data_IF_704901121292
#
_entry.id   IF_704901121292
#
_cell.length_a   1.000
_cell.length_b   1.000
_cell.length_c   1.000
_cell.angle_alpha   90.00
_cell.angle_beta   90.00
_cell.angle_gamma   90.00
#
_symmetry.space_group_name_H-M   'P 1'
#
loop_
_entity.id
_entity.type
_entity.pdbx_description
1 polymer ?
2 water ?
#
# COMPACT_ATOMS: atom_id res chain seq x y z
N UNK A 3 0.66 18.77 -10.37
CA UNK A 3 0.06 18.91 -9.01
C UNK A 3 0.60 17.83 -8.06
N UNK A 4 0.53 18.10 -6.76
CA UNK A 4 1.00 17.14 -5.77
C UNK A 4 0.08 17.14 -4.55
N UNK A 5 -0.13 15.96 -3.97
CA UNK A 5 -0.98 15.83 -2.81
C UNK A 5 -0.09 15.53 -1.61
N UNK A 6 -0.66 15.64 -0.42
CA UNK A 6 0.11 15.36 0.80
C UNK A 6 -0.60 14.26 1.58
N UNK A 7 -0.03 13.06 1.62
CA UNK A 7 -0.67 11.95 2.34
C UNK A 7 -0.28 11.99 3.82
N UNK A 9 0.70 9.48 5.57
CA UNK A 9 1.91 8.71 5.81
C UNK A 9 3.14 9.57 5.61
N UNK A 10 3.19 10.31 4.51
CA UNK A 10 4.35 11.16 4.26
C UNK A 10 4.51 12.25 5.30
N UNK A 11 3.41 12.90 5.65
CA UNK A 11 3.43 13.96 6.64
C UNK A 11 3.92 13.52 8.02
N UNK A 12 3.32 12.45 8.55
CA UNK A 12 3.69 11.94 9.86
C UNK A 12 5.02 11.20 9.84
N UNK A 13 5.40 10.68 8.68
CA UNK A 13 6.68 9.99 8.55
C UNK A 13 7.79 11.04 8.60
N UNK A 14 7.59 12.15 7.90
CA UNK A 14 8.59 13.21 7.88
C UNK A 14 8.78 13.78 9.28
N UNK A 15 7.66 14.06 9.93
CA UNK A 15 7.69 14.59 11.28
C UNK A 15 8.51 13.69 12.19
N UNK A 16 8.33 12.38 12.07
CA UNK A 16 9.06 11.43 12.89
C UNK A 16 10.56 11.61 12.73
N UNK A 17 11.00 11.72 11.49
CA UNK A 17 12.41 11.89 11.21
C UNK A 17 12.90 13.31 11.42
N UNK A 18 11.97 14.25 11.54
CA UNK A 18 12.30 15.65 11.76
C UNK A 18 12.36 15.99 13.24
N UNK A 19 11.82 15.10 14.07
CA UNK A 19 11.79 15.32 15.52
C UNK A 19 12.56 14.24 16.27
N UNK A 20 13.51 13.60 15.59
CA UNK A 20 14.31 12.55 16.20
C UNK A 20 15.79 12.90 16.19
N UNK A 24 18.76 5.75 18.55
CA UNK A 24 17.43 6.25 18.88
C UNK A 24 17.11 6.00 20.35
N UNK A 25 16.36 6.90 20.96
CA UNK A 25 15.97 6.77 22.37
C UNK A 25 15.28 5.42 22.62
N UNK A 26 15.75 4.70 23.63
CA UNK A 26 15.21 3.40 23.98
C UNK A 26 13.79 3.51 24.56
N UNK A 27 13.50 4.66 25.16
CA UNK A 27 12.20 4.91 25.76
C UNK A 27 11.22 5.43 24.69
N UNK A 28 11.77 6.14 23.71
CA UNK A 28 10.95 6.68 22.63
C UNK A 28 10.47 5.57 21.69
N UNK A 29 11.28 4.54 21.53
CA UNK A 29 10.93 3.40 20.68
C UNK A 29 9.66 2.73 21.23
N UNK A 30 9.69 2.37 22.50
CA UNK A 30 8.54 1.72 23.12
C UNK A 30 7.34 2.66 23.19
N UNK A 31 7.59 3.94 22.96
CA UNK A 31 6.52 4.94 22.99
C UNK A 31 5.87 5.11 21.62
N UNK A 32 6.53 4.67 20.55
CA UNK A 32 5.94 4.78 19.22
C UNK A 32 4.75 3.81 19.16
N UNK A 33 3.58 4.33 18.77
CA UNK A 33 2.34 3.55 18.67
C UNK A 33 2.33 2.47 17.58
N UNK A 34 3.16 2.65 16.56
CA UNK A 34 3.25 1.71 15.45
C UNK A 34 4.55 0.93 15.40
N UNK A 35 4.54 -0.16 14.63
CA UNK A 35 5.68 -1.04 14.45
C UNK A 35 6.84 -0.37 13.73
N UNK A 36 8.05 -0.72 14.14
CA UNK A 36 9.24 -0.14 13.54
C UNK A 36 10.29 -1.23 13.42
N UNK A 38 14.85 -2.05 12.55
CA UNK A 38 16.23 -1.61 12.30
C UNK A 38 16.67 -2.41 11.09
N UNK A 39 17.02 -1.71 10.02
CA UNK A 39 17.46 -2.37 8.80
C UNK A 39 18.96 -2.26 8.61
N UNK A 40 19.58 -3.34 8.16
CA UNK A 40 21.01 -3.33 7.91
C UNK A 40 21.25 -4.02 6.56
N UNK A 41 21.81 -3.28 5.60
CA UNK A 41 22.09 -3.83 4.29
C UNK A 41 23.59 -3.96 4.08
N UNK A 42 24.00 -5.12 3.57
CA UNK A 42 25.41 -5.39 3.30
C UNK A 42 26.28 -5.11 4.50
N UNK A 43 25.86 -5.55 5.69
CA UNK A 43 26.64 -5.32 6.89
C UNK A 43 26.94 -3.83 7.02
N UNK A 44 26.13 -3.01 6.35
CA UNK A 44 26.33 -1.58 6.40
C UNK A 44 25.88 -0.96 7.71
N UNK A 45 25.37 0.27 7.61
CA UNK A 45 24.91 1.00 8.78
C UNK A 45 23.43 0.79 9.05
N UNK A 46 23.08 0.66 10.32
CA UNK A 46 21.70 0.46 10.71
C UNK A 46 20.84 1.69 10.46
N UNK A 47 19.67 1.48 9.85
CA UNK A 47 18.77 2.60 9.60
C UNK A 47 17.41 2.27 10.20
N UNK A 48 16.68 3.31 10.58
CA UNK A 48 15.37 3.18 11.18
C UNK A 48 14.28 3.19 10.11
N UNK A 49 13.42 2.19 10.14
CA UNK A 49 12.32 2.06 9.18
C UNK A 49 10.99 1.92 9.94
N UNK A 50 9.92 2.45 9.37
CA UNK A 50 8.62 2.39 10.04
C UNK A 50 7.61 1.60 9.20
N UNK A 51 6.61 0.99 9.85
CA UNK A 51 5.61 0.23 9.11
C UNK A 51 4.52 1.17 8.69
N UNK A 52 4.48 1.47 7.39
CA UNK A 52 3.49 2.40 6.89
C UNK A 52 2.11 1.78 6.76
N UNK A 53 2.01 0.60 6.15
CA UNK A 53 0.71 -0.02 5.97
C UNK A 53 0.79 -1.48 5.56
N UNK A 54 -0.34 -2.17 5.65
CA UNK A 54 -0.36 -3.58 5.28
C UNK A 54 -1.42 -3.86 4.23
N UNK A 55 -1.03 -4.58 3.19
CA UNK A 55 -1.91 -4.93 2.08
C UNK A 55 -1.77 -6.42 1.74
N UNK A 56 -2.89 -7.13 1.75
CA UNK A 56 -2.91 -8.58 1.47
C UNK A 56 -1.84 -9.30 2.25
N UNK A 57 -1.87 -9.13 3.56
CA UNK A 57 -0.90 -9.76 4.45
C UNK A 57 0.54 -9.41 4.11
N UNK A 58 0.75 -8.25 3.51
CA UNK A 58 2.09 -7.83 3.17
C UNK A 58 2.42 -6.54 3.94
N UNK A 59 3.47 -6.59 4.75
CA UNK A 59 3.87 -5.43 5.54
C UNK A 59 4.78 -4.51 4.74
N UNK A 60 4.37 -3.27 4.55
CA UNK A 60 5.20 -2.33 3.79
C UNK A 60 5.89 -1.32 4.70
N UNK A 61 7.20 -1.45 4.84
CA UNK A 61 8.02 -0.58 5.68
C UNK A 61 8.66 0.57 4.88
N UNK A 62 8.59 1.77 5.44
CA UNK A 62 9.13 2.95 4.78
C UNK A 62 10.30 3.59 5.51
N UNK A 63 11.35 3.95 4.78
CA UNK A 63 12.50 4.58 5.39
C UNK A 63 12.37 6.11 5.31
N UNK A 64 13.41 6.82 5.73
CA UNK A 64 13.41 8.28 5.67
C UNK A 64 13.54 8.79 4.24
N UNK A 65 14.32 8.06 3.44
CA UNK A 65 14.57 8.38 2.03
C UNK A 65 13.40 7.88 1.18
N UNK A 66 12.36 7.41 1.86
CA UNK A 66 11.16 6.89 1.22
C UNK A 66 11.40 5.66 0.34
N UNK A 67 12.31 4.79 0.79
CA UNK A 67 12.58 3.54 0.10
C UNK A 67 11.63 2.59 0.79
N UNK A 69 10.32 -1.52 1.89
CA UNK A 69 10.67 -2.92 2.11
C UNK A 69 9.37 -3.68 2.28
N UNK A 70 9.21 -4.82 1.61
CA UNK A 70 7.98 -5.60 1.73
C UNK A 70 8.30 -6.94 2.36
N UNK A 71 7.58 -7.28 3.41
CA UNK A 71 7.88 -8.52 4.10
C UNK A 71 6.63 -9.21 4.61
N UNK A 72 6.84 -10.44 5.06
CA UNK A 72 5.79 -11.18 5.72
C UNK A 72 6.49 -11.99 6.79
N UNK A 73 6.21 -11.64 8.04
CA UNK A 73 6.82 -12.29 9.19
C UNK A 73 8.32 -12.49 9.07
N UNK A 74 9.03 -11.38 8.87
CA UNK A 74 10.48 -11.40 8.76
C UNK A 74 11.07 -11.79 7.42
N UNK A 75 10.24 -12.38 6.56
CA UNK A 75 10.70 -12.80 5.25
C UNK A 75 10.66 -11.65 4.27
N UNK A 76 11.77 -11.44 3.56
CA UNK A 76 11.84 -10.36 2.58
C UNK A 76 11.22 -10.85 1.28
N UNK A 77 10.19 -10.13 0.83
CA UNK A 77 9.48 -10.47 -0.40
C UNK A 77 9.69 -9.49 -1.54
N UNK A 78 10.00 -8.23 -1.22
CA UNK A 78 10.19 -7.25 -2.27
C UNK A 78 10.75 -5.94 -1.71
N UNK A 79 11.57 -5.26 -2.50
CA UNK A 79 12.13 -3.97 -2.08
C UNK A 79 11.96 -2.95 -3.22
N UNK A 80 11.91 -1.68 -2.86
CA UNK A 80 11.74 -0.61 -3.83
C UNK A 80 12.61 0.59 -3.51
N UNK A 81 13.20 1.19 -4.55
CA UNK A 81 14.06 2.38 -4.44
C UNK A 81 15.37 2.18 -3.71
N UNK A 82 16.01 1.04 -3.91
CA UNK A 82 17.30 0.77 -3.29
C UNK A 82 18.28 0.55 -4.42
N UNK A 83 19.57 0.52 -4.13
CA UNK A 83 20.56 0.30 -5.18
C UNK A 83 20.18 -0.96 -5.95
N UNK A 84 19.97 -2.04 -5.21
CA UNK A 84 19.59 -3.32 -5.79
C UNK A 84 18.28 -3.72 -5.13
N UNK A 85 17.34 -4.23 -5.92
CA UNK A 85 16.03 -4.59 -5.41
C UNK A 85 15.59 -6.03 -5.62
N UNK A 86 14.83 -6.56 -4.66
CA UNK A 86 14.30 -7.90 -4.80
C UNK A 86 13.01 -7.60 -5.57
N UNK A 87 12.82 -8.24 -6.70
CA UNK A 87 11.63 -7.95 -7.50
C UNK A 87 10.47 -8.90 -7.31
N UNK A 88 10.77 -10.16 -7.01
CA UNK A 88 9.69 -11.09 -6.83
C UNK A 88 10.16 -12.33 -6.13
N UNK A 89 9.22 -12.96 -5.45
CA UNK A 89 9.47 -14.23 -4.78
C UNK A 89 8.19 -15.00 -5.08
N UNK A 90 8.34 -16.20 -5.61
CA UNK A 90 7.16 -17.00 -5.92
C UNK A 90 6.84 -17.97 -4.80
N UNK A 91 5.68 -18.63 -4.92
CA UNK A 91 5.25 -19.64 -3.96
C UNK A 91 5.52 -19.18 -2.51
N UNK A 92 5.25 -17.91 -2.26
CA UNK A 92 5.48 -17.33 -0.93
C UNK A 92 4.41 -17.77 0.07
N UNK A 93 3.32 -18.32 -0.45
CA UNK A 93 2.25 -18.77 0.42
C UNK A 93 2.62 -20.07 1.10
N UNK A 94 3.71 -20.70 0.66
CA UNK A 94 4.17 -21.97 1.21
C UNK A 94 5.38 -21.77 2.13
N UNK A 95 5.67 -20.53 2.46
CA UNK A 95 6.81 -20.26 3.33
C UNK A 95 6.43 -20.65 4.77
N UNK A 96 7.25 -21.50 5.41
CA UNK A 96 6.99 -21.93 6.79
C UNK A 96 6.81 -20.80 7.80
N UNK A 97 7.43 -19.66 7.53
CA UNK A 97 7.31 -18.51 8.40
C UNK A 97 5.88 -17.99 8.43
N UNK A 98 5.02 -18.50 7.55
CA UNK A 98 3.64 -18.04 7.57
C UNK A 98 2.95 -18.56 8.81
N UNK A 99 3.52 -19.61 9.40
CA UNK A 99 3.01 -20.18 10.64
C UNK A 99 4.26 -20.57 11.44
N UNK A 100 5.01 -19.55 11.86
CA UNK A 100 6.26 -19.74 12.58
C UNK A 100 6.22 -20.64 13.80
N UNK A 101 5.09 -20.69 14.51
CA UNK A 101 5.01 -21.55 15.67
C UNK A 101 4.83 -23.02 15.28
N UNK A 102 4.21 -23.26 14.12
CA UNK A 102 3.95 -24.61 13.63
C UNK A 102 5.06 -25.17 12.76
N UNK A 103 6.22 -24.53 12.80
CA UNK A 103 7.32 -25.02 11.98
C UNK A 103 7.92 -26.26 12.63
N UNK A 104 7.98 -27.35 11.88
CA UNK A 104 8.56 -28.59 12.39
C UNK A 104 9.99 -28.68 11.89
N UNK A 105 10.87 -29.24 12.70
CA UNK A 105 12.26 -29.41 12.34
C UNK A 105 12.32 -30.23 11.05
N UNK A 106 12.88 -29.64 10.00
CA UNK A 106 12.97 -30.32 8.73
C UNK A 106 12.04 -29.75 7.66
N UNK A 107 11.37 -28.63 7.98
CA UNK A 107 10.47 -27.98 7.04
C UNK A 107 11.21 -27.57 5.77
N UNK A 108 10.57 -27.72 4.63
CA UNK A 108 11.20 -27.37 3.38
C UNK A 108 10.36 -26.36 2.61
N UNK A 109 10.96 -25.70 1.65
CA UNK A 109 10.26 -24.72 0.83
C UNK A 109 11.02 -24.48 -0.45
N UNK A 110 10.29 -24.43 -1.55
CA UNK A 110 10.89 -24.22 -2.85
C UNK A 110 10.22 -23.03 -3.53
N UNK A 111 11.03 -22.13 -4.06
CA UNK A 111 10.50 -20.95 -4.73
C UNK A 111 11.56 -20.36 -5.64
N UNK A 112 11.15 -19.41 -6.46
CA UNK A 112 12.10 -18.74 -7.34
C UNK A 112 12.12 -17.27 -6.92
N UNK A 113 13.24 -16.59 -7.13
CA UNK A 113 13.33 -15.17 -6.80
C UNK A 113 13.84 -14.43 -8.01
N UNK A 114 13.50 -13.15 -8.09
CA UNK A 114 13.91 -12.28 -9.17
C UNK A 114 14.45 -11.01 -8.56
N UNK A 115 15.71 -10.67 -8.81
CA UNK A 115 16.25 -9.45 -8.22
C UNK A 115 17.16 -8.72 -9.20
N UNK A 116 17.31 -7.41 -9.02
CA UNK A 116 18.18 -6.65 -9.91
C UNK A 116 19.54 -6.44 -9.26
N UNK A 117 20.59 -6.51 -10.06
CA UNK A 117 21.95 -6.32 -9.58
C UNK A 117 22.68 -5.45 -10.61
N UNK A 118 22.93 -4.20 -10.25
CA UNK A 118 23.59 -3.24 -11.13
C UNK A 118 22.69 -3.02 -12.35
N UNK A 119 21.40 -2.88 -12.06
CA UNK A 119 20.37 -2.68 -13.08
C UNK A 119 20.25 -3.84 -14.07
N UNK A 120 20.81 -4.98 -13.69
CA UNK A 120 20.73 -6.18 -14.52
C UNK A 120 19.85 -7.17 -13.77
N UNK A 121 18.93 -7.83 -14.47
CA UNK A 121 18.04 -8.77 -13.84
C UNK A 121 18.59 -10.19 -13.70
N UNK A 122 18.47 -10.72 -12.48
CA UNK A 122 18.95 -12.07 -12.15
C UNK A 122 17.82 -12.87 -11.48
N UNK A 123 17.90 -14.18 -11.50
CA UNK A 123 16.86 -14.99 -10.88
C UNK A 123 17.40 -16.38 -10.60
N UNK A 124 16.77 -17.11 -9.69
CA UNK A 124 17.25 -18.46 -9.37
C UNK A 124 16.21 -19.29 -8.62
N UNK A 125 16.39 -20.61 -8.62
CA UNK A 125 15.47 -21.48 -7.93
C UNK A 125 16.06 -21.88 -6.60
N UNK A 126 15.39 -21.46 -5.52
CA UNK A 126 15.85 -21.75 -4.18
C UNK A 126 15.06 -22.80 -3.45
N UNK A 127 15.79 -23.68 -2.79
CA UNK A 127 15.19 -24.75 -2.00
C UNK A 127 15.90 -24.73 -0.65
N UNK A 128 15.13 -24.70 0.42
CA UNK A 128 15.70 -24.67 1.76
C UNK A 128 14.99 -25.58 2.75
N UNK A 129 15.66 -25.82 3.87
CA UNK A 129 15.11 -26.65 4.94
C UNK A 129 15.36 -25.95 6.26
N UNK A 130 14.35 -25.92 7.12
CA UNK A 130 14.49 -25.26 8.41
C UNK A 130 15.08 -26.21 9.45
N UNK A 131 16.02 -25.71 10.24
CA UNK A 131 16.66 -26.54 11.27
C UNK A 131 16.59 -25.79 12.61
N UNK A 132 15.95 -26.41 13.60
CA UNK A 132 15.81 -25.81 14.92
C UNK A 132 17.18 -25.72 15.59
N UNK A 133 17.60 -24.49 15.86
CA UNK A 133 18.90 -24.23 16.45
C UNK A 133 18.81 -24.03 17.96
N UNK A 134 17.59 -24.08 18.49
CA UNK A 134 17.42 -23.93 19.92
C UNK A 134 16.76 -22.66 20.42
N UNK A 135 16.90 -22.46 21.73
CA UNK A 135 16.33 -21.31 22.38
C UNK A 135 17.38 -20.20 22.48
N UNK A 136 16.90 -18.96 22.50
CA UNK A 136 17.77 -17.81 22.63
C UNK A 136 16.97 -16.61 23.05
N UNK A 137 17.53 -15.81 23.95
CA UNK A 137 16.87 -14.61 24.42
C UNK A 137 17.60 -13.42 23.82
N UNK A 138 16.84 -12.51 23.22
CA UNK A 138 17.39 -11.31 22.60
C UNK A 138 16.89 -10.11 23.37
N UNK A 139 17.71 -9.07 23.43
CA UNK A 139 17.30 -7.86 24.11
C UNK A 139 17.05 -6.85 23.00
N UNK A 140 15.80 -6.42 22.88
CA UNK A 140 15.42 -5.49 21.83
C UNK A 140 14.63 -4.33 22.42
N UNK A 141 15.13 -3.12 22.21
CA UNK A 141 14.48 -1.92 22.74
C UNK A 141 14.43 -2.04 24.26
N UNK A 142 15.49 -2.63 24.82
CA UNK A 142 15.59 -2.79 26.26
C UNK A 142 14.66 -3.79 26.90
N UNK A 143 14.22 -4.78 26.14
CA UNK A 143 13.33 -5.79 26.68
C UNK A 143 13.80 -7.16 26.25
N UNK A 144 13.52 -8.15 27.08
CA UNK A 144 13.91 -9.51 26.78
C UNK A 144 12.79 -10.24 26.05
N UNK A 145 13.20 -11.08 25.11
CA UNK A 145 12.25 -11.87 24.35
C UNK A 145 12.83 -13.27 24.08
N UNK A 146 12.09 -14.29 24.48
CA UNK A 146 12.48 -15.68 24.27
C UNK A 146 12.11 -16.05 22.86
N UNK A 147 13.09 -16.53 22.10
CA UNK A 147 12.88 -16.89 20.71
C UNK A 147 13.30 -18.29 20.39
N UNK A 148 12.58 -18.89 19.44
CA UNK A 148 12.97 -20.21 18.95
C UNK A 148 13.88 -19.79 17.80
N UNK A 149 15.11 -20.29 17.79
CA UNK A 149 16.03 -19.96 16.73
C UNK A 149 15.94 -20.96 15.59
N UNK A 150 15.52 -20.49 14.42
CA UNK A 150 15.42 -21.36 13.26
C UNK A 150 16.48 -21.03 12.23
N UNK A 151 17.23 -22.04 11.82
CA UNK A 151 18.28 -21.90 10.82
C UNK A 151 17.81 -22.49 9.49
N UNK A 152 17.64 -21.63 8.49
CA UNK A 152 17.20 -22.07 7.17
C UNK A 152 18.39 -22.29 6.23
N UNK A 153 18.63 -23.56 5.89
CA UNK A 153 19.71 -23.91 4.98
C UNK A 153 19.17 -23.79 3.56
N UNK A 154 19.68 -22.81 2.82
CA UNK A 154 19.20 -22.60 1.45
C UNK A 154 20.24 -22.99 0.42
N UNK A 155 19.77 -23.55 -0.69
CA UNK A 155 20.65 -23.92 -1.79
C UNK A 155 19.95 -23.46 -3.07
N UNK A 156 20.71 -22.80 -3.95
CA UNK A 156 20.18 -22.35 -5.23
C UNK A 156 20.98 -23.05 -6.30
N UNK A 157 20.53 -22.96 -7.53
CA UNK A 157 21.21 -23.62 -8.62
C UNK A 157 21.51 -22.65 -9.76
N UNK A 158 22.44 -23.05 -10.63
CA UNK A 158 22.83 -22.27 -11.80
C UNK A 158 23.18 -20.81 -11.54
N UNK A 159 24.33 -20.55 -10.89
CA UNK A 159 25.26 -21.58 -10.42
C UNK A 159 24.81 -22.15 -9.07
N UNK A 160 25.36 -23.30 -8.71
CA UNK A 160 25.03 -23.96 -7.45
C UNK A 160 25.60 -23.15 -6.29
N UNK A 161 24.73 -22.65 -5.43
CA UNK A 161 25.17 -21.87 -4.28
C UNK A 161 24.38 -22.28 -3.05
N UNK A 162 24.95 -22.04 -1.88
CA UNK A 162 24.27 -22.35 -0.63
C UNK A 162 24.71 -21.45 0.51
N UNK A 163 23.74 -20.97 1.25
CA UNK A 163 23.98 -20.08 2.38
C UNK A 163 22.96 -20.40 3.46
N UNK A 164 23.10 -19.75 4.60
CA UNK A 164 22.19 -19.96 5.72
C UNK A 164 21.53 -18.66 6.19
N UNK A 165 20.21 -18.71 6.39
CA UNK A 165 19.48 -17.56 6.90
C UNK A 165 19.08 -17.94 8.31
N UNK A 166 18.84 -16.96 9.16
CA UNK A 166 18.45 -17.24 10.54
C UNK A 166 17.25 -16.39 10.89
N UNK A 167 16.30 -16.99 11.61
CA UNK A 167 15.09 -16.29 12.02
C UNK A 167 14.81 -16.51 13.50
N UNK A 168 14.74 -15.43 14.25
CA UNK A 168 14.46 -15.47 15.70
C UNK A 168 12.98 -15.27 15.93
N UNK A 169 12.30 -16.36 16.31
CA UNK A 169 10.86 -16.34 16.52
C UNK A 169 10.39 -16.28 17.97
N UNK A 170 9.40 -15.43 18.24
CA UNK A 170 8.84 -15.32 19.57
C UNK A 170 8.10 -16.64 19.83
N UNK A 171 8.62 -17.46 20.75
CA UNK A 171 8.06 -18.76 21.05
C UNK A 171 6.60 -18.82 21.53
N UNK A 172 5.99 -17.65 21.72
CA UNK A 172 4.62 -17.53 22.21
C UNK A 172 3.65 -16.97 21.17
N UNK A 173 4.12 -16.05 20.34
CA UNK A 173 3.25 -15.45 19.33
C UNK A 173 3.54 -15.96 17.93
N UNK A 174 4.80 -16.29 17.67
CA UNK A 174 5.18 -16.76 16.36
C UNK A 174 5.76 -15.63 15.54
N UNK A 175 5.72 -14.42 16.09
CA UNK A 175 6.26 -13.25 15.41
C UNK A 175 7.78 -13.29 15.35
N UNK A 176 8.33 -13.06 14.16
CA UNK A 176 9.78 -13.03 13.98
C UNK A 176 10.23 -11.66 14.53
N UNK A 177 11.21 -11.66 15.43
CA UNK A 177 11.69 -10.41 16.02
C UNK A 177 13.02 -9.99 15.45
N UNK A 178 13.67 -10.91 14.76
CA UNK A 178 14.96 -10.62 14.13
C UNK A 178 15.17 -11.62 13.03
N UNK A 179 15.81 -11.20 11.95
CA UNK A 179 16.05 -12.11 10.84
C UNK A 179 17.32 -11.75 10.09
N UNK A 180 17.99 -12.76 9.56
CA UNK A 180 19.19 -12.54 8.75
C UNK A 180 18.98 -13.35 7.49
N UNK A 181 19.01 -12.68 6.33
CA UNK A 181 18.82 -13.36 5.05
C UNK A 181 19.47 -12.62 3.89
N UNK A 183 19.37 -10.94 -0.02
CA UNK A 183 18.37 -10.24 -0.81
C UNK A 183 18.23 -10.97 -2.15
N UNK A 184 19.30 -11.61 -2.58
CA UNK A 184 19.27 -12.35 -3.83
C UNK A 184 19.75 -13.75 -3.51
N UNK A 185 20.18 -14.49 -4.53
CA UNK A 185 20.67 -15.84 -4.32
C UNK A 185 22.05 -15.79 -3.67
N UNK A 186 22.08 -15.98 -2.36
CA UNK A 186 23.35 -15.98 -1.63
C UNK A 186 24.14 -14.68 -1.75
N UNK A 187 23.45 -13.58 -2.04
CA UNK A 187 24.08 -12.28 -2.20
C UNK A 187 23.27 -11.16 -1.54
N UNK A 188 23.95 -10.10 -1.13
CA UNK A 188 23.35 -8.93 -0.49
C UNK A 188 22.63 -9.23 0.84
N UNK A 189 23.41 -9.47 1.90
CA UNK A 189 22.87 -9.76 3.23
C UNK A 189 22.00 -8.67 3.80
N UNK A 190 20.89 -9.08 4.39
CA UNK A 190 19.93 -8.18 4.97
C UNK A 190 19.68 -8.58 6.42
N UNK A 191 19.70 -7.60 7.32
CA UNK A 191 19.47 -7.84 8.74
C UNK A 191 18.30 -6.98 9.18
N UNK A 193 15.60 -6.11 12.56
CA UNK A 193 15.24 -6.27 13.96
C UNK A 193 13.92 -5.53 14.17
N UNK A 194 12.90 -6.27 14.57
CA UNK A 194 11.58 -5.68 14.77
C UNK A 194 11.42 -5.27 16.22
N UNK A 195 11.37 -3.95 16.42
CA UNK A 195 11.30 -3.35 17.74
C UNK A 195 10.00 -3.45 18.52
N UNK A 196 8.88 -3.23 17.86
CA UNK A 196 7.63 -3.29 18.59
C UNK A 196 7.14 -4.73 18.73
N UNK A 197 7.04 -5.20 19.97
CA UNK A 197 6.61 -6.55 20.31
C UNK A 197 5.10 -6.71 20.24
N UNK A 198 4.65 -7.86 19.71
CA UNK A 198 3.23 -8.13 19.58
C UNK A 198 2.74 -8.96 20.78
N UNK A 199 1.58 -8.60 21.34
CA UNK A 199 0.98 -9.31 22.48
C UNK A 199 0.26 -10.57 22.05
N UNK A 200 -0.30 -11.28 23.03
CA UNK A 200 -1.04 -12.49 22.74
C UNK A 200 -2.52 -12.14 22.63
N UNK B 3 -0.09 -13.26 16.80
CA UNK B 3 0.82 -12.26 16.17
C UNK B 3 0.08 -11.24 15.29
N UNK B 4 0.33 -9.97 15.56
CA UNK B 4 -0.26 -8.86 14.83
C UNK B 4 0.67 -7.64 14.87
N UNK B 5 0.52 -6.73 13.91
CA UNK B 5 1.37 -5.55 13.87
C UNK B 5 0.54 -4.29 13.89
N UNK B 6 1.22 -3.17 14.18
CA UNK B 6 0.56 -1.88 14.23
C UNK B 6 1.22 -1.00 13.18
N UNK B 7 0.46 -0.65 12.15
CA UNK B 7 0.98 0.18 11.08
C UNK B 7 0.52 1.59 11.35
N UNK B 9 -1.16 3.44 9.44
CA UNK B 9 -2.55 3.64 9.03
C UNK B 9 -3.49 3.18 10.15
N UNK B 10 -3.14 2.09 10.82
CA UNK B 10 -3.94 1.59 11.92
C UNK B 10 -4.01 2.70 12.97
N UNK B 11 -2.86 3.34 13.24
CA UNK B 11 -2.83 4.40 14.24
C UNK B 11 -3.60 5.63 13.80
N UNK B 12 -3.50 6.00 12.51
CA UNK B 12 -4.26 7.17 12.05
C UNK B 12 -5.74 6.86 12.21
N UNK B 13 -6.15 5.64 11.85
CA UNK B 13 -7.56 5.29 11.98
C UNK B 13 -8.03 5.36 13.43
N UNK B 14 -7.23 4.86 14.35
CA UNK B 14 -7.60 4.88 15.77
C UNK B 14 -7.74 6.31 16.25
N UNK B 15 -7.01 7.21 15.61
CA UNK B 15 -7.03 8.60 16.01
C UNK B 15 -8.16 9.41 15.39
N UNK B 16 -8.75 8.90 14.32
CA UNK B 16 -9.80 9.62 13.63
C UNK B 16 -11.17 8.97 13.64
N UNK B 17 -11.21 7.64 13.54
CA UNK B 17 -12.48 6.93 13.48
C UNK B 17 -12.76 6.00 14.66
N UNK B 18 -11.75 5.73 15.47
CA UNK B 18 -11.88 4.82 16.60
C UNK B 18 -13.12 5.09 17.46
N UNK B 19 -13.64 6.31 17.39
CA UNK B 19 -14.83 6.67 18.15
C UNK B 19 -15.29 8.09 17.81
N UNK B 20 -16.61 8.25 17.65
CA UNK B 20 -17.20 9.53 17.31
C UNK B 20 -17.97 10.10 18.51
N UNK B 29 -11.29 15.98 12.39
CA UNK B 29 -11.75 17.37 12.46
C UNK B 29 -11.53 18.14 11.15
N UNK B 30 -10.98 19.35 11.26
CA UNK B 30 -10.75 20.16 10.07
C UNK B 30 -9.39 20.86 10.15
N UNK B 31 -8.98 21.46 9.03
CA UNK B 31 -7.70 22.16 8.94
C UNK B 31 -6.53 21.26 9.34
N UNK B 32 -6.06 20.45 8.39
CA UNK B 32 -4.95 19.51 8.63
C UNK B 32 -3.82 19.62 7.60
N UNK B 33 -2.60 19.19 7.97
CA UNK B 33 -1.41 19.23 7.10
C UNK B 33 -1.36 18.13 6.05
N UNK B 34 -2.52 17.75 5.52
CA UNK B 34 -2.59 16.74 4.46
C UNK B 34 -3.88 16.79 3.65
N UNK B 35 -3.83 16.22 2.47
CA UNK B 35 -4.98 16.20 1.57
C UNK B 35 -6.17 15.52 2.23
N UNK B 36 -7.35 16.09 2.03
CA UNK B 36 -8.56 15.50 2.60
C UNK B 36 -9.63 15.49 1.53
N UNK B 38 -14.22 15.26 0.82
CA UNK B 38 -15.61 15.12 1.25
C UNK B 38 -16.20 14.08 0.32
N UNK B 39 -16.62 12.95 0.91
CA UNK B 39 -17.19 11.85 0.15
C UNK B 39 -18.70 11.75 0.34
N UNK B 40 -19.41 11.50 -0.74
CA UNK B 40 -20.85 11.39 -0.67
C UNK B 40 -21.31 10.21 -1.54
N UNK B 41 -21.91 9.21 -0.92
CA UNK B 41 -22.37 8.02 -1.62
C UNK B 41 -23.88 7.97 -1.76
N UNK B 42 -24.35 7.65 -2.97
CA UNK B 42 -25.77 7.56 -3.25
C UNK B 42 -26.48 8.86 -2.85
N UNK B 43 -25.74 9.95 -2.88
CA UNK B 43 -26.27 11.25 -2.50
C UNK B 43 -26.76 11.26 -1.06
N UNK B 44 -26.13 10.42 -0.23
CA UNK B 44 -26.49 10.36 1.16
C UNK B 44 -25.87 11.53 1.90
N UNK B 45 -25.37 11.28 3.11
CA UNK B 45 -24.74 12.34 3.90
C UNK B 45 -23.28 12.50 3.53
N UNK B 46 -22.73 13.70 3.73
CA UNK B 46 -21.33 13.93 3.41
C UNK B 46 -20.44 13.28 4.45
N UNK B 47 -19.43 12.56 3.98
CA UNK B 47 -18.49 11.84 4.84
C UNK B 47 -17.09 12.42 4.75
N UNK B 48 -16.40 12.47 5.89
CA UNK B 48 -15.04 13.00 5.93
C UNK B 48 -14.02 11.90 5.67
N UNK B 49 -13.18 12.14 4.66
CA UNK B 49 -12.16 11.19 4.24
C UNK B 49 -10.79 11.85 4.21
N UNK B 50 -9.75 11.06 4.42
CA UNK B 50 -8.39 11.59 4.44
C UNK B 50 -7.48 10.74 3.58
N UNK B 51 -6.41 11.33 3.08
CA UNK B 51 -5.47 10.61 2.25
C UNK B 51 -4.43 9.92 3.12
N UNK B 52 -4.43 8.59 3.09
CA UNK B 52 -3.49 7.84 3.90
C UNK B 52 -2.12 7.70 3.27
N UNK B 53 -2.08 7.33 2.00
CA UNK B 53 -0.79 7.16 1.37
C UNK B 53 -0.95 7.04 -0.13
N UNK B 54 0.18 7.01 -0.83
CA UNK B 54 0.15 6.90 -2.27
C UNK B 54 1.17 5.86 -2.68
N UNK B 55 0.81 5.05 -3.67
CA UNK B 55 1.68 4.01 -4.16
C UNK B 55 1.36 3.74 -5.63
N UNK B 56 2.39 3.69 -6.45
CA UNK B 56 2.22 3.44 -7.88
C UNK B 56 1.24 4.45 -8.47
N UNK B 57 1.38 5.71 -8.06
CA UNK B 57 0.53 6.76 -8.59
C UNK B 57 -0.92 6.66 -8.17
N UNK B 58 -1.23 5.70 -7.28
CA UNK B 58 -2.59 5.54 -6.81
C UNK B 58 -2.77 6.16 -5.42
N UNK B 59 -3.84 6.92 -5.25
CA UNK B 59 -4.12 7.54 -3.96
C UNK B 59 -5.09 6.69 -3.16
N UNK B 60 -4.66 6.29 -1.96
CA UNK B 60 -5.48 5.47 -1.08
C UNK B 60 -6.04 6.30 0.06
N UNK B 61 -7.34 6.57 0.01
CA UNK B 61 -7.98 7.36 1.03
C UNK B 61 -8.50 6.48 2.17
N UNK B 62 -8.57 7.04 3.36
CA UNK B 62 -9.05 6.32 4.53
C UNK B 62 -10.38 6.86 4.96
N UNK B 63 -11.33 5.97 5.21
CA UNK B 63 -12.68 6.36 5.63
C UNK B 63 -13.09 5.53 6.84
N UNK B 64 -14.11 5.98 7.57
CA UNK B 64 -14.55 5.28 8.75
C UNK B 64 -14.99 3.84 8.48
N UNK B 65 -14.85 3.00 9.51
CA UNK B 65 -15.21 1.60 9.44
C UNK B 65 -14.26 0.80 8.54
N UNK B 66 -12.97 1.09 8.67
CA UNK B 66 -11.91 0.41 7.93
C UNK B 66 -12.13 0.45 6.42
N UNK B 67 -12.84 1.47 5.95
CA UNK B 67 -13.12 1.60 4.53
C UNK B 67 -11.95 2.28 3.81
N UNK B 69 -10.71 3.97 -0.28
CA UNK B 69 -11.03 4.35 -1.65
C UNK B 69 -9.73 4.66 -2.36
N UNK B 70 -9.55 4.07 -3.53
CA UNK B 70 -8.35 4.27 -4.33
C UNK B 70 -8.73 5.11 -5.54
N UNK B 71 -7.95 6.15 -5.82
CA UNK B 71 -8.25 7.00 -6.95
C UNK B 71 -7.01 7.50 -7.64
N UNK B 72 -7.22 8.13 -8.79
CA UNK B 72 -6.12 8.73 -9.52
C UNK B 72 -6.67 9.96 -10.18
N UNK B 73 -6.32 11.11 -9.60
CA UNK B 73 -6.77 12.39 -10.08
C UNK B 73 -8.26 12.45 -10.38
N UNK B 74 -9.07 12.22 -9.34
CA UNK B 74 -10.51 12.26 -9.49
C UNK B 74 -11.20 10.99 -9.96
N UNK B 75 -10.45 10.05 -10.51
CA UNK B 75 -11.03 8.81 -10.99
C UNK B 75 -11.07 7.70 -9.94
N UNK B 76 -12.26 7.16 -9.69
CA UNK B 76 -12.41 6.07 -8.73
C UNK B 76 -11.88 4.81 -9.41
N UNK B 77 -10.92 4.14 -8.78
CA UNK B 77 -10.31 2.95 -9.35
C UNK B 77 -10.56 1.70 -8.52
N UNK B 78 -11.07 1.87 -7.31
CA UNK B 78 -11.30 0.73 -6.44
C UNK B 78 -11.85 1.17 -5.09
N UNK B 79 -12.51 0.23 -4.43
CA UNK B 79 -13.13 0.49 -3.14
C UNK B 79 -12.98 -0.75 -2.26
N UNK B 80 -12.84 -0.52 -0.96
CA UNK B 80 -12.70 -1.62 -0.03
C UNK B 80 -13.54 -1.40 1.21
N UNK B 81 -14.07 -2.51 1.74
CA UNK B 81 -14.89 -2.51 2.94
C UNK B 81 -16.18 -1.68 2.90
N UNK B 82 -16.65 -1.34 1.71
CA UNK B 82 -17.89 -0.60 1.61
C UNK B 82 -19.00 -1.62 1.37
N UNK B 83 -20.26 -1.19 1.32
CA UNK B 83 -21.34 -2.13 1.07
C UNK B 83 -21.13 -2.76 -0.29
N UNK B 84 -21.12 -1.92 -1.33
CA UNK B 84 -20.88 -2.36 -2.69
C UNK B 84 -19.55 -1.75 -3.11
N UNK B 85 -18.62 -2.60 -3.53
CA UNK B 85 -17.29 -2.16 -3.92
C UNK B 85 -16.94 -2.23 -5.39
N UNK B 86 -16.04 -1.35 -5.82
CA UNK B 86 -15.55 -1.35 -7.19
C UNK B 86 -14.30 -2.21 -7.03
N UNK B 87 -14.31 -3.41 -7.59
CA UNK B 87 -13.18 -4.31 -7.43
C UNK B 87 -11.99 -4.07 -8.36
N UNK B 88 -12.27 -3.59 -9.58
CA UNK B 88 -11.20 -3.35 -10.54
C UNK B 88 -11.60 -2.51 -11.75
N UNK B 89 -10.63 -1.78 -12.30
CA UNK B 89 -10.80 -0.95 -13.51
C UNK B 89 -9.53 -1.18 -14.35
N UNK B 90 -9.71 -1.60 -15.59
CA UNK B 90 -8.56 -1.87 -16.45
C UNK B 90 -8.21 -0.67 -17.31
N UNK B 91 -7.07 -0.76 -18.00
CA UNK B 91 -6.63 0.30 -18.89
C UNK B 91 -6.72 1.63 -18.19
N UNK B 92 -6.19 1.69 -16.96
CA UNK B 92 -6.23 2.93 -16.19
C UNK B 92 -5.19 3.90 -16.72
N UNK B 93 -4.04 3.39 -17.13
CA UNK B 93 -3.01 4.28 -17.66
C UNK B 93 -3.44 5.00 -18.93
N UNK B 94 -4.64 4.71 -19.41
CA UNK B 94 -5.13 5.33 -20.64
C UNK B 94 -6.24 6.32 -20.34
N UNK B 95 -6.62 6.44 -19.07
CA UNK B 95 -7.67 7.37 -18.70
C UNK B 95 -7.19 8.79 -18.98
N UNK B 96 -8.00 9.56 -19.71
CA UNK B 96 -7.65 10.94 -20.03
C UNK B 96 -7.38 11.82 -18.82
N UNK B 97 -8.00 11.49 -17.67
CA UNK B 97 -7.78 12.29 -16.47
C UNK B 97 -6.32 12.24 -16.05
N UNK B 98 -5.57 11.27 -16.55
CA UNK B 98 -4.16 11.16 -16.22
C UNK B 98 -3.44 12.46 -16.56
N UNK B 99 -3.91 13.14 -17.61
CA UNK B 99 -3.36 14.42 -18.05
C UNK B 99 -4.55 15.33 -18.34
N UNK B 100 -5.31 15.64 -17.30
CA UNK B 100 -6.51 16.45 -17.41
C UNK B 100 -6.39 17.74 -18.21
N UNK B 101 -5.18 18.26 -18.37
CA UNK B 101 -5.00 19.50 -19.13
C UNK B 101 -4.97 19.20 -20.63
N UNK B 102 -4.42 18.04 -20.99
CA UNK B 102 -4.34 17.63 -22.38
C UNK B 102 -5.64 16.98 -22.85
N UNK B 103 -6.78 17.46 -22.36
CA UNK B 103 -8.06 16.90 -22.74
C UNK B 103 -8.85 17.79 -23.70
N UNK B 104 -9.12 17.28 -24.89
CA UNK B 104 -9.86 18.03 -25.91
C UNK B 104 -11.31 17.52 -25.99
N UNK B 105 -12.25 18.43 -26.28
CA UNK B 105 -13.66 18.08 -26.39
C UNK B 105 -13.92 16.98 -27.42
N UNK B 106 -14.00 15.74 -26.94
CA UNK B 106 -14.22 14.59 -27.79
C UNK B 106 -13.27 13.45 -27.48
N UNK B 107 -12.55 13.54 -26.36
CA UNK B 107 -11.61 12.50 -25.97
C UNK B 107 -12.38 11.24 -25.59
N UNK B 108 -11.77 10.09 -25.85
CA UNK B 108 -12.44 8.82 -25.55
C UNK B 108 -11.60 7.88 -24.69
N UNK B 109 -12.25 6.90 -24.09
CA UNK B 109 -11.55 5.94 -23.24
C UNK B 109 -12.35 4.65 -23.12
N UNK B 110 -11.66 3.51 -23.26
CA UNK B 110 -12.33 2.22 -23.14
C UNK B 110 -11.68 1.31 -22.12
N UNK B 111 -12.51 0.77 -21.22
CA UNK B 111 -12.00 -0.11 -20.17
C UNK B 111 -13.09 -1.00 -19.57
N UNK B 112 -12.66 -2.01 -18.83
CA UNK B 112 -13.60 -2.90 -18.19
C UNK B 112 -13.61 -2.67 -16.67
N UNK B 113 -14.79 -2.62 -16.08
CA UNK B 113 -14.90 -2.45 -14.65
C UNK B 113 -15.53 -3.69 -14.01
N UNK B 114 -15.16 -3.92 -12.75
CA UNK B 114 -15.62 -5.05 -11.97
C UNK B 114 -16.06 -4.53 -10.60
N UNK B 115 -17.31 -4.79 -10.23
CA UNK B 115 -17.82 -4.35 -8.95
C UNK B 115 -18.81 -5.35 -8.36
N UNK B 116 -19.25 -5.11 -7.12
CA UNK B 116 -20.18 -6.01 -6.47
C UNK B 116 -21.41 -5.26 -5.95
N UNK B 117 -22.58 -5.70 -6.42
CA UNK B 117 -23.83 -5.12 -6.01
C UNK B 117 -24.64 -6.14 -5.20
N UNK B 118 -25.07 -5.74 -4.01
CA UNK B 118 -25.85 -6.61 -3.14
C UNK B 118 -25.28 -8.03 -3.08
N UNK B 119 -23.96 -8.12 -2.87
CA UNK B 119 -23.27 -9.39 -2.77
C UNK B 119 -23.13 -10.15 -4.09
N UNK B 120 -23.57 -9.54 -5.19
CA UNK B 120 -23.45 -10.16 -6.51
C UNK B 120 -22.29 -9.49 -7.26
N UNK B 121 -21.48 -10.29 -7.94
CA UNK B 121 -20.36 -9.73 -8.69
C UNK B 121 -20.75 -9.46 -10.13
N UNK B 122 -20.57 -8.23 -10.57
CA UNK B 122 -20.91 -7.86 -11.93
C UNK B 122 -19.71 -7.29 -12.68
N UNK B 123 -19.81 -7.24 -14.00
CA UNK B 123 -18.73 -6.75 -14.82
C UNK B 123 -19.33 -6.13 -16.09
N UNK B 124 -18.54 -5.28 -16.75
CA UNK B 124 -19.01 -4.59 -17.96
C UNK B 124 -17.89 -3.81 -18.66
N UNK B 125 -17.94 -3.76 -19.98
CA UNK B 125 -16.97 -3.02 -20.77
C UNK B 125 -17.52 -1.62 -20.99
N UNK B 126 -16.73 -0.60 -20.63
CA UNK B 126 -17.16 0.78 -20.76
C UNK B 126 -16.44 1.56 -21.87
N UNK B 127 -17.19 2.49 -22.48
CA UNK B 127 -16.70 3.37 -23.53
C UNK B 127 -17.24 4.77 -23.22
N UNK B 128 -16.36 5.75 -23.16
CA UNK B 128 -16.81 7.11 -22.87
C UNK B 128 -16.13 8.15 -23.73
N UNK B 129 -16.73 9.34 -23.76
CA UNK B 129 -16.21 10.47 -24.51
C UNK B 129 -16.40 11.73 -23.69
N UNK B 130 -15.34 12.54 -23.62
CA UNK B 130 -15.36 13.78 -22.85
C UNK B 130 -15.83 14.96 -23.69
N UNK B 131 -16.65 15.81 -23.08
CA UNK B 131 -17.16 17.00 -23.78
C UNK B 131 -17.19 18.18 -22.81
N UNK B 132 -16.56 19.29 -23.21
CA UNK B 132 -16.50 20.50 -22.38
C UNK B 132 -17.88 20.99 -21.97
N UNK B 133 -18.00 21.43 -20.73
CA UNK B 133 -19.28 21.92 -20.20
C UNK B 133 -19.24 23.38 -19.76
N UNK B 134 -18.07 24.02 -19.91
CA UNK B 134 -17.96 25.41 -19.52
C UNK B 134 -17.01 25.65 -18.36
N UNK B 135 -16.67 26.92 -18.14
CA UNK B 135 -15.78 27.27 -17.04
C UNK B 135 -16.59 27.46 -15.78
N UNK B 136 -16.04 27.03 -14.65
CA UNK B 136 -16.75 27.15 -13.40
C UNK B 136 -15.80 27.39 -12.26
N UNK B 137 -16.24 28.24 -11.34
CA UNK B 137 -15.43 28.54 -10.18
C UNK B 137 -16.01 27.80 -8.99
N UNK B 138 -15.18 26.96 -8.39
CA UNK B 138 -15.62 26.20 -7.23
C UNK B 138 -15.11 26.88 -5.96
N UNK B 139 -15.93 26.82 -4.91
CA UNK B 139 -15.52 27.40 -3.64
C UNK B 139 -15.27 26.22 -2.71
N UNK B 140 -14.01 25.88 -2.53
CA UNK B 140 -13.61 24.76 -1.68
C UNK B 140 -12.74 25.25 -0.53
N UNK B 141 -13.22 25.07 0.70
CA UNK B 141 -12.49 25.49 1.89
C UNK B 141 -12.28 26.99 1.91
N UNK B 142 -13.32 27.73 1.55
CA UNK B 142 -13.23 29.18 1.52
C UNK B 142 -12.25 29.72 0.48
N UNK B 143 -11.86 28.90 -0.49
CA UNK B 143 -10.93 29.37 -1.51
C UNK B 143 -11.47 29.08 -2.90
N UNK B 144 -11.60 30.12 -3.72
CA UNK B 144 -12.10 29.98 -5.09
C UNK B 144 -11.10 29.26 -5.97
N UNK B 145 -11.60 28.46 -6.91
CA UNK B 145 -10.74 27.73 -7.83
C UNK B 145 -11.42 27.60 -9.20
N UNK B 146 -10.78 28.17 -10.23
CA UNK B 146 -11.30 28.14 -11.59
C UNK B 146 -11.06 26.77 -12.20
N UNK B 147 -12.15 26.11 -12.61
CA UNK B 147 -12.05 24.77 -13.19
C UNK B 147 -12.66 24.59 -14.57
N UNK B 148 -12.12 23.60 -15.29
CA UNK B 148 -12.62 23.24 -16.60
C UNK B 148 -13.59 22.09 -16.36
N UNK B 149 -14.89 22.37 -16.45
CA UNK B 149 -15.90 21.35 -16.24
C UNK B 149 -15.96 20.37 -17.41
N UNK B 150 -15.63 19.12 -17.15
CA UNK B 150 -15.66 18.09 -18.18
C UNK B 150 -16.74 17.06 -17.96
N UNK B 151 -17.63 16.93 -18.97
CA UNK B 151 -18.72 15.96 -18.95
C UNK B 151 -18.23 14.69 -19.63
N UNK B 152 -18.51 13.53 -19.06
CA UNK B 152 -18.10 12.27 -19.67
C UNK B 152 -19.31 11.38 -19.92
N UNK B 153 -19.60 11.15 -21.20
CA UNK B 153 -20.71 10.30 -21.61
C UNK B 153 -20.17 8.89 -21.65
N UNK B 154 -20.66 8.03 -20.75
CA UNK B 154 -20.21 6.65 -20.71
C UNK B 154 -21.33 5.72 -21.14
N UNK B 155 -20.99 4.72 -21.96
CA UNK B 155 -21.97 3.75 -22.44
C UNK B 155 -21.44 2.33 -22.34
N UNK B 156 -22.33 1.39 -22.06
CA UNK B 156 -21.97 -0.02 -21.96
C UNK B 156 -23.07 -0.85 -22.63
N UNK B 157 -22.95 -2.18 -22.54
CA UNK B 157 -23.93 -3.07 -23.15
C UNK B 157 -24.15 -4.36 -22.36
N UNK B 158 -25.30 -4.99 -22.60
CA UNK B 158 -25.64 -6.25 -21.94
C UNK B 158 -25.57 -6.18 -20.43
N UNK B 159 -26.48 -5.40 -19.81
CA UNK B 159 -27.53 -4.64 -20.48
C UNK B 159 -27.03 -3.27 -20.94
N UNK B 160 -27.62 -2.75 -22.00
CA UNK B 160 -27.24 -1.45 -22.53
C UNK B 160 -27.58 -0.38 -21.49
N UNK B 161 -26.69 0.59 -21.32
CA UNK B 161 -26.91 1.67 -20.36
C UNK B 161 -25.85 2.76 -20.50
N UNK B 162 -26.26 4.00 -20.30
CA UNK B 162 -25.35 5.13 -20.40
C UNK B 162 -25.62 6.15 -19.30
N UNK B 163 -24.60 6.93 -18.98
CA UNK B 163 -24.74 7.94 -17.96
C UNK B 163 -23.68 9.03 -18.16
N UNK B 164 -23.77 10.09 -17.36
CA UNK B 164 -22.83 11.18 -17.49
C UNK B 164 -22.01 11.39 -16.23
N UNK B 165 -20.70 11.51 -16.44
CA UNK B 165 -19.75 11.75 -15.38
C UNK B 165 -19.28 13.19 -15.50
N UNK B 166 -19.18 13.90 -14.37
CA UNK B 166 -18.72 15.29 -14.38
C UNK B 166 -17.45 15.47 -13.54
N UNK B 167 -16.39 15.98 -14.17
CA UNK B 167 -15.12 16.21 -13.50
C UNK B 167 -14.67 17.68 -13.56
N UNK B 168 -14.24 18.23 -12.43
CA UNK B 168 -13.77 19.61 -12.38
C UNK B 168 -12.25 19.64 -12.30
N UNK B 169 -11.62 20.01 -13.41
CA UNK B 169 -10.17 20.07 -13.50
C UNK B 169 -9.65 21.48 -13.27
N UNK B 170 -8.66 21.62 -12.38
CA UNK B 170 -8.07 22.93 -12.11
C UNK B 170 -7.46 23.44 -13.43
N UNK B 171 -7.90 24.60 -13.88
CA UNK B 171 -7.44 25.18 -15.14
C UNK B 171 -5.93 25.30 -15.30
N UNK B 172 -5.25 25.53 -14.18
CA UNK B 172 -3.81 25.68 -14.23
C UNK B 172 -3.05 24.47 -13.72
N UNK B 173 -3.52 23.89 -12.63
CA UNK B 173 -2.84 22.73 -12.06
C UNK B 173 -3.13 21.44 -12.79
N UNK B 174 -4.34 21.32 -13.33
CA UNK B 174 -4.69 20.10 -14.02
C UNK B 174 -5.17 19.04 -13.03
N UNK B 175 -5.36 19.43 -11.77
CA UNK B 175 -5.80 18.51 -10.75
C UNK B 175 -7.31 18.54 -10.55
N UNK B 176 -7.94 17.37 -10.48
CA UNK B 176 -9.39 17.35 -10.26
C UNK B 176 -9.63 17.78 -8.82
N UNK B 177 -10.60 18.64 -8.60
CA UNK B 177 -10.91 19.14 -7.27
C UNK B 177 -12.31 18.71 -6.88
N UNK B 178 -13.04 18.16 -7.83
CA UNK B 178 -14.39 17.69 -7.58
C UNK B 178 -14.76 16.75 -8.70
N UNK B 179 -15.34 15.60 -8.35
CA UNK B 179 -15.75 14.67 -9.38
C UNK B 179 -17.07 14.02 -9.03
N UNK B 180 -17.80 13.63 -10.06
CA UNK B 180 -19.09 12.99 -9.89
C UNK B 180 -19.10 11.84 -10.89
N UNK B 181 -19.20 10.62 -10.38
CA UNK B 181 -19.20 9.45 -11.24
C UNK B 181 -19.97 8.27 -10.61
N UNK B 183 -20.04 4.32 -9.20
CA UNK B 183 -19.15 3.28 -8.71
C UNK B 183 -19.22 2.06 -9.65
N UNK B 184 -20.42 1.76 -10.15
CA UNK B 184 -20.57 0.66 -11.07
C UNK B 184 -21.09 1.17 -12.39
N UNK B 185 -21.58 0.28 -13.25
CA UNK B 185 -22.12 0.70 -14.55
C UNK B 185 -23.43 1.47 -14.32
N UNK B 186 -23.41 2.78 -14.57
CA UNK B 186 -24.59 3.58 -14.39
C UNK B 186 -25.24 3.49 -13.02
N UNK B 187 -24.58 2.83 -12.08
CA UNK B 187 -25.15 2.70 -10.74
C UNK B 187 -24.24 3.11 -9.58
N UNK B 188 -24.86 3.63 -8.52
CA UNK B 188 -24.14 4.04 -7.31
C UNK B 188 -23.30 5.31 -7.54
N UNK B 189 -23.95 6.49 -7.44
CA UNK B 189 -23.26 7.78 -7.63
C UNK B 189 -22.25 8.08 -6.53
N UNK B 190 -21.11 8.61 -6.94
CA UNK B 190 -20.04 8.95 -6.01
C UNK B 190 -19.59 10.39 -6.24
N UNK B 191 -19.77 11.21 -5.21
CA UNK B 191 -19.38 12.61 -5.29
C UNK B 191 -18.16 12.82 -4.41
N UNK B 193 -15.11 15.79 -3.33
CA UNK B 193 -14.60 17.17 -3.34
C UNK B 193 -13.20 17.10 -2.71
N UNK B 194 -12.16 17.39 -3.47
CA UNK B 194 -10.82 17.31 -2.90
C UNK B 194 -10.29 18.61 -2.27
N UNK B 195 -9.99 18.55 -0.98
CA UNK B 195 -9.46 19.70 -0.23
C UNK B 195 -7.95 19.66 -0.13
N UNK B 196 -7.29 20.73 -0.55
CA UNK B 196 -5.84 20.77 -0.49
C UNK B 196 -5.35 20.84 0.96
N UNK B 197 -4.07 20.57 1.18
CA UNK B 197 -3.58 20.65 2.56
C UNK B 197 -3.16 22.10 2.82
N UNK B 198 -3.74 22.72 3.84
CA UNK B 198 -3.39 24.10 4.18
C UNK B 198 -4.27 24.61 5.30
#
# INVERSE_FOLDING_TARGET
>A
XTHSQQSXVDTFRASLFDNQDITVADQQIQALPYSTXYLRLNEGQRIFVVLGYIEQEQSKWLSQDNAXLVTHNGRLLKTVKLNNNLLEVTNSGQDPLRNALAIKDGSRWTRDILWSEDNHFRSATLSSTFSFAGLETLNIAGRNVLCNVWQEEVTSTRPEKQWQNTFWVDSATGQVRQSRQXLGAGVIPVEXTFLKPAPLEHHHHHH
>B
XTHSQQSXVDTFRASLFDNQDITVADQQIQALPYSTXYLRLNEGQRIFVVLGYIEQEQSKWLSQDNAXLVTHNGRLLKTVKLNNNLLEVTNSGQDPLRNALAIKDGSRWTRDILWSEDNHFRSATLSSTFSFAGLETLNIAGRNVLCNVWQEEVTSTRPEKQWQNTFWVDSATGQVRQSRQXLGAGVIPVEXTFLKPAPLEHHHHHH
#
